data_IF_769099337749
#
_entry.id   IF_769099337749
#
_cell.length_a   1.000
_cell.length_b   1.000
_cell.length_c   1.000
_cell.angle_alpha   90.00
_cell.angle_beta   90.00
_cell.angle_gamma   90.00
#
_symmetry.space_group_name_H-M   'P 1'
#
loop_
_entity.id
_entity.type
_entity.pdbx_description
1 polymer ?
#
# COMPACT_ATOMS: atom_id res chain seq x y z
N UNK A 1 1.53 9.85 0.49
CA UNK A 1 1.43 9.10 -0.42
C UNK A 1 0.38 9.13 -0.56
N UNK A 2 -0.55 9.63 -2.13
CA UNK A 2 -2.12 9.77 -2.57
C UNK A 2 -2.37 11.07 -1.53
N UNK A 3 -1.61 12.18 -1.41
CA UNK A 3 -2.23 13.04 -0.68
C UNK A 3 -1.71 12.83 0.87
N UNK A 4 -1.75 11.64 1.01
CA UNK A 4 -1.67 11.02 2.83
C UNK A 4 -0.43 10.86 3.33
N UNK A 5 -0.37 11.76 5.03
CA UNK A 5 1.07 11.41 5.44
C UNK A 5 0.98 10.26 6.01
N UNK A 6 2.05 9.37 6.08
CA UNK A 6 2.90 8.02 6.96
C UNK A 6 3.12 8.37 8.26
N UNK A 7 2.72 7.79 9.03
CA UNK A 7 2.73 7.36 10.40
C UNK A 7 3.70 6.81 10.79
N UNK A 8 3.58 5.84 9.67
CA UNK A 8 4.70 4.18 10.08
C UNK A 8 5.06 3.69 9.23
N UNK A 9 6.22 3.05 9.26
CA UNK A 9 6.51 2.16 7.87
C UNK A 9 7.05 0.82 8.07
N UNK A 10 6.93 -0.44 8.21
CA UNK A 10 6.55 -1.56 8.79
C UNK A 10 7.83 -2.12 6.64
N UNK A 11 8.54 -2.81 7.30
CA UNK A 11 9.14 -3.67 6.04
C UNK A 11 9.79 -5.37 6.97
N UNK A 12 9.03 -5.79 7.62
CA UNK A 12 9.31 -7.29 8.03
C UNK A 12 8.64 -8.07 7.30
N UNK A 13 7.38 -7.74 6.35
CA UNK A 13 6.73 -8.67 5.21
C UNK A 13 6.26 -7.78 4.17
N UNK A 14 7.39 -8.03 3.15
CA UNK A 14 6.65 -6.76 1.89
C UNK A 14 7.09 -5.20 2.87
N UNK A 15 6.53 -4.47 2.29
CA UNK A 15 6.31 -2.97 2.61
C UNK A 15 4.94 -1.92 3.01
N UNK A 16 4.72 -2.16 4.04
CA UNK A 16 3.58 -1.03 4.94
C UNK A 16 3.45 -0.04 5.13
N UNK A 17 2.53 0.69 4.59
CA UNK A 17 2.98 1.98 4.67
C UNK A 17 1.62 2.51 5.90
N UNK A 18 1.30 2.34 7.41
CA UNK A 18 0.42 3.11 8.15
C UNK A 18 0.06 4.52 7.98
N UNK A 19 -1.07 5.19 7.60
CA UNK A 19 -1.06 6.69 7.28
C UNK A 19 -1.98 7.38 8.55
N UNK A 20 -1.75 8.98 8.39
CA UNK A 20 -2.45 9.31 10.07
C UNK A 20 -3.97 8.79 10.11
N UNK A 21 -4.48 9.03 9.46
CA UNK A 21 -5.63 8.52 9.27
C UNK A 21 -6.12 7.47 9.60
N UNK A 22 -5.22 6.28 10.18
CA UNK A 22 -5.42 4.74 10.00
C UNK A 22 -5.44 4.10 8.98
N UNK A 23 -5.60 4.68 7.45
CA UNK A 23 -5.77 3.89 6.46
C UNK A 23 -4.55 3.38 6.26
N UNK A 24 -3.93 2.46 5.62
CA UNK A 24 -2.99 1.54 5.31
C UNK A 24 -3.09 1.06 3.84
N UNK A 25 -1.89 1.21 3.25
CA UNK A 25 -1.23 -0.27 2.19
C UNK A 25 0.00 -0.71 1.90
N UNK A 26 0.17 -2.03 1.95
CA UNK A 26 1.11 -3.24 1.70
C UNK A 26 0.80 -3.36 0.59
N UNK A 27 2.58 -3.69 0.05
CA UNK A 27 2.52 -4.11 -1.43
C UNK A 27 3.76 -5.50 -0.94
N UNK A 28 3.51 -6.43 -1.13
CA UNK A 28 4.14 -7.66 -0.83
C UNK A 28 4.45 -8.77 -1.95
N UNK A 29 5.77 -9.23 -2.04
CA UNK A 29 6.13 -10.75 -2.96
C UNK A 29 5.09 -11.55 -2.45
N UNK A 30 5.04 -12.34 -3.27
CA UNK A 30 4.65 -14.22 -3.04
C UNK A 30 5.73 -14.71 -3.52
N UNK A 31 6.07 -16.03 -1.81
CA UNK A 31 6.71 -16.64 -1.68
C UNK A 31 6.73 -18.08 -2.68
N UNK A 32 5.53 -17.87 -2.94
CA UNK A 32 5.17 -19.43 -4.26
C UNK A 32 4.49 -18.51 -5.81
N UNK A 33 4.35 -17.82 -6.29
CA UNK A 33 4.21 -17.48 -7.14
C UNK A 33 4.99 -16.03 -7.42
N UNK A 34 5.38 -15.86 -8.93
CA UNK A 34 6.13 -14.91 -9.78
C UNK A 34 4.73 -13.46 -9.75
N UNK A 35 5.02 -13.32 -8.60
CA UNK A 35 3.75 -11.76 -8.33
C UNK A 35 4.10 -11.39 -7.41
N UNK A 36 3.72 -9.80 -7.42
CA UNK A 36 3.69 -9.18 -6.00
C UNK A 36 2.15 -8.94 -5.82
N UNK A 37 1.54 -8.98 -4.49
CA UNK A 37 0.30 -8.67 -4.16
C UNK A 37 0.17 -7.12 -3.51
N UNK A 38 -0.47 -6.12 -3.85
CA UNK A 38 -0.76 -4.65 -3.27
C UNK A 38 -2.36 -4.86 -2.44
N UNK A 39 -2.04 -4.53 -0.84
CA UNK A 39 -3.77 -4.79 -0.21
C UNK A 39 -3.65 -3.07 0.26
N UNK A 40 -4.88 -2.90 0.22
CA UNK A 40 -5.17 -1.46 0.91
C UNK A 40 -6.73 -1.01 1.83
N UNK A 41 -6.62 -0.15 2.63
CA UNK A 41 -7.54 -0.64 3.43
C UNK A 41 -8.15 1.19 3.65
N UNK A 42 -8.93 1.35 3.81
CA UNK A 42 -9.39 2.73 4.05
C UNK A 42 -11.04 2.97 4.09
N UNK A 43 -11.70 4.02 4.60
CA UNK A 43 -12.86 4.35 5.07
C UNK A 43 -13.69 4.82 3.88
N UNK A 44 -12.97 5.41 2.48
CA UNK A 44 -13.28 5.91 1.31
C UNK A 44 -12.92 5.27 0.32
N UNK A 45 -13.56 4.87 -0.72
CA UNK A 45 -13.61 4.43 -1.89
C UNK A 45 -13.02 4.89 -2.92
N UNK A 46 -12.67 6.33 -2.80
CA UNK A 46 -12.22 6.64 -3.87
C UNK A 46 -10.40 6.95 -3.32
N UNK A 47 -10.52 6.78 -2.17
CA UNK A 47 -9.07 7.03 -1.30
C UNK A 47 -8.53 5.58 -1.63
N UNK A 48 -9.43 4.19 -1.80
CA UNK A 48 -8.97 3.14 -1.90
C UNK A 48 -8.18 2.95 -3.39
N UNK A 49 -9.03 3.52 -4.58
CA UNK A 49 -8.52 3.20 -6.10
C UNK A 49 -7.04 4.06 -5.88
N UNK A 50 -7.29 5.29 -5.09
CA UNK A 50 -6.08 6.33 -5.46
C UNK A 50 -4.91 5.03 -4.64
N UNK A 51 -4.95 4.64 -3.45
CA UNK A 51 -3.54 4.21 -2.75
C UNK A 51 -3.21 2.81 -3.56
N UNK A 52 -4.09 2.25 -4.45
CA UNK A 52 -3.95 0.76 -4.94
C UNK A 52 -2.80 1.35 -6.24
N UNK A 53 -3.34 2.32 -6.83
CA UNK A 53 -2.28 2.71 -8.05
C UNK A 53 -1.37 3.62 -7.52
N UNK A 54 -1.49 4.15 -6.55
CA UNK A 54 -0.04 4.47 -5.74
C UNK A 54 0.68 3.59 -5.83
N UNK A 55 0.32 2.23 -4.92
CA UNK A 55 1.40 1.20 -4.35
C UNK A 55 1.48 0.55 -6.37
N UNK A 56 0.94 0.56 -7.48
CA UNK A 56 0.94 -0.13 -8.75
C UNK A 56 1.99 0.68 -8.84
N UNK A 57 2.07 1.99 -9.03
CA UNK A 57 3.18 2.61 -9.38
C UNK A 57 4.35 2.48 -9.28
N UNK A 58 4.36 2.48 -7.62
CA UNK A 58 6.05 2.41 -7.04
C UNK A 58 6.72 0.52 -7.57
N UNK A 59 5.54 -0.12 -7.30
CA UNK A 59 6.28 -0.73 -8.32
C UNK A 59 6.70 -1.44 -9.49
N UNK A 60 5.84 -0.72 -10.86
CA UNK A 60 6.12 -0.19 -12.33
C UNK A 60 6.89 0.92 -12.62
N UNK A 61 6.87 1.58 -11.62
CA UNK A 61 7.71 3.08 -11.85
C UNK A 61 8.97 3.22 -11.72
#
# INVERSE_FOLDING_TARGET
>A
IGGKKIEYINRMDGVKFTFADKSWMLMRPSGTEPMVRIYAETENRDDLEVLLEQGRRYLLG
#
